data_IF_077395738530
#
_entry.id   IF_077395738530
#
_cell.length_a   1.000
_cell.length_b   1.000
_cell.length_c   1.000
_cell.angle_alpha   90.00
_cell.angle_beta   90.00
_cell.angle_gamma   90.00
#
_symmetry.space_group_name_H-M   'P 1'
#
loop_
_entity.id
_entity.type
_entity.pdbx_description
1 polymer ?
#
# COMPACT_ATOMS: atom_id res chain seq x y z
N UNK A 1 27.50 -5.05 27.22
CA UNK A 1 26.08 -4.77 27.53
C UNK A 1 25.12 -5.05 26.54
N UNK A 2 25.20 -5.13 25.36
CA UNK A 2 24.18 -5.52 24.24
C UNK A 2 23.64 -7.23 24.39
N UNK A 3 24.27 -8.12 24.69
CA UNK A 3 23.58 -9.41 25.19
C UNK A 3 22.94 -9.53 25.78
N UNK A 4 22.93 -8.81 27.21
CA UNK A 4 22.11 -8.87 28.40
C UNK A 4 20.82 -8.29 27.52
N UNK A 5 20.94 -7.48 26.83
CA UNK A 5 19.63 -6.60 26.29
C UNK A 5 18.66 -7.83 25.69
N UNK A 6 19.40 -8.11 24.25
CA UNK A 6 18.86 -9.35 23.20
C UNK A 6 18.60 -10.66 24.25
N UNK A 7 19.19 -10.76 25.37
CA UNK A 7 18.35 -11.92 26.21
C UNK A 7 17.36 -11.43 26.67
N UNK A 8 17.22 -10.84 27.60
CA UNK A 8 15.93 -9.83 27.62
C UNK A 8 14.66 -9.79 27.32
N UNK A 9 15.20 -9.20 25.81
CA UNK A 9 13.83 -9.11 24.72
C UNK A 9 13.62 -10.78 24.46
N UNK A 10 14.83 -11.56 23.81
CA UNK A 10 14.25 -13.23 23.40
C UNK A 10 13.51 -13.76 24.45
N UNK A 11 13.24 -13.43 26.19
CA UNK A 11 12.74 -13.75 27.01
C UNK A 11 11.67 -13.13 26.98
N UNK A 12 11.16 -12.27 26.73
CA UNK A 12 10.06 -11.09 26.81
C UNK A 12 8.80 -11.81 25.21
N UNK A 13 9.67 -12.01 23.97
CA UNK A 13 8.93 -12.73 22.77
C UNK A 13 8.87 -14.22 23.26
N UNK A 14 9.29 -14.65 24.06
CA UNK A 14 9.04 -16.30 24.62
C UNK A 14 9.85 -16.71 23.46
N UNK A 15 10.99 -16.54 23.01
CA UNK A 15 12.14 -17.13 22.17
C UNK A 15 13.42 -17.53 22.58
N UNK A 16 13.26 -17.60 23.69
CA UNK A 16 14.13 -18.21 24.59
C UNK A 16 14.34 -19.70 24.26
N UNK A 17 14.95 -20.60 23.72
CA UNK A 17 15.62 -21.68 23.46
C UNK A 17 16.48 -22.44 24.90
N UNK A 18 17.00 -21.71 25.56
CA UNK A 18 17.84 -21.94 26.19
C UNK A 18 17.43 -21.17 28.04
N UNK A 19 17.49 -22.20 28.80
CA UNK A 19 17.66 -21.49 30.32
C UNK A 19 18.56 -20.27 30.38
N UNK A 20 18.86 -19.31 31.80
CA UNK A 20 19.84 -18.62 32.10
C UNK A 20 21.35 -19.24 32.50
N UNK A 21 21.14 -20.50 32.88
CA UNK A 21 22.15 -21.79 32.50
C UNK A 21 22.87 -22.18 31.59
N UNK A 22 21.95 -21.82 30.22
CA UNK A 22 22.48 -22.23 29.17
C UNK A 22 21.70 -23.91 28.97
N UNK A 23 21.06 -24.43 29.87
CA UNK A 23 20.52 -25.89 29.80
C UNK A 23 19.23 -25.40 28.48
N UNK A 24 19.13 -26.65 27.57
CA UNK A 24 17.84 -26.15 26.76
C UNK A 24 16.41 -26.55 27.20
N UNK A 25 15.89 -25.59 27.59
CA UNK A 25 14.48 -26.00 27.29
C UNK A 25 13.47 -25.97 26.23
N UNK A 26 13.39 -25.78 24.82
CA UNK A 26 13.09 -26.16 24.17
C UNK A 26 13.56 -25.86 22.59
N UNK A 27 13.35 -27.01 21.84
CA UNK A 27 13.38 -26.15 20.00
C UNK A 27 12.71 -25.07 19.84
N UNK A 28 12.95 -24.03 19.38
CA UNK A 28 11.98 -23.09 18.71
C UNK A 28 11.16 -24.09 17.55
N UNK A 29 10.41 -23.72 17.34
CA UNK A 29 9.66 -24.04 15.95
C UNK A 29 10.24 -23.12 14.65
N UNK A 30 10.53 -23.88 13.29
CA UNK A 30 10.34 -22.65 12.36
C UNK A 30 10.06 -21.71 12.57
N UNK A 31 10.22 -20.42 11.70
CA UNK A 31 9.51 -19.57 11.96
C UNK A 31 9.16 -19.56 10.14
N UNK A 32 7.53 -19.15 10.53
CA UNK A 32 6.50 -18.85 9.04
C UNK A 32 7.15 -17.60 8.32
N UNK A 33 8.31 -18.12 7.44
CA UNK A 33 8.14 -16.92 6.45
C UNK A 33 6.72 -15.77 6.19
N UNK A 34 6.03 -16.83 5.70
CA UNK A 34 4.86 -15.75 5.27
C UNK A 34 3.99 -15.02 6.82
N UNK A 35 4.28 -15.57 7.59
CA UNK A 35 4.13 -14.81 9.59
C UNK A 35 5.13 -13.14 9.55
N UNK A 36 5.96 -13.17 8.82
CA UNK A 36 7.10 -12.37 8.81
C UNK A 36 7.07 -11.45 7.69
N UNK A 37 6.26 -11.34 6.49
CA UNK A 37 5.75 -11.13 5.57
C UNK A 37 5.80 -9.56 5.57
N UNK A 38 6.71 -8.73 5.02
CA UNK A 38 5.58 -6.97 5.40
C UNK A 38 4.54 -6.94 5.12
N UNK A 39 4.40 -5.68 5.45
CA UNK A 39 2.88 -5.39 5.36
C UNK A 39 3.22 -4.16 4.19
N UNK A 40 2.51 -4.65 3.18
CA UNK A 40 2.86 -3.66 1.86
C UNK A 40 0.90 -2.40 2.61
N UNK A 41 1.58 -1.02 1.94
CA UNK A 41 0.98 -0.04 2.22
C UNK A 41 0.97 0.55 0.90
N UNK A 42 -0.30 1.02 0.18
CA UNK A 42 -0.44 2.11 -0.77
C UNK A 42 -0.22 3.68 -0.11
N UNK A 43 0.56 4.27 0.10
CA UNK A 43 0.84 5.68 0.50
C UNK A 43 1.13 6.52 -0.04
N UNK A 44 0.74 7.93 0.20
CA UNK A 44 1.11 8.85 -1.32
C UNK A 44 2.42 9.03 -1.11
N UNK A 45 3.10 9.63 -2.40
CA UNK A 45 4.52 10.10 -2.83
C UNK A 45 5.04 11.07 -1.67
N UNK A 46 4.34 11.64 -1.08
CA UNK A 46 4.62 13.22 -0.84
C UNK A 46 4.06 13.03 1.01
N UNK A 47 5.05 12.87 2.34
CA UNK A 47 4.57 12.97 3.06
C UNK A 47 4.50 14.71 3.56
N UNK A 48 4.36 15.72 3.16
CA UNK A 48 4.17 17.29 3.33
C UNK A 48 4.02 18.11 2.45
N UNK A 49 2.79 18.59 2.38
CA UNK A 49 2.15 19.67 2.07
C UNK A 49 3.10 20.69 0.69
N UNK A 50 3.47 20.40 -0.53
CA UNK A 50 4.44 21.07 -1.16
C UNK A 50 3.75 22.36 -1.04
N UNK A 51 2.50 22.90 -1.59
CA UNK A 51 2.33 24.22 -1.31
C UNK A 51 2.84 25.31 -0.92
N UNK A 52 3.73 26.34 -1.50
CA UNK A 52 4.24 27.44 -1.02
C UNK A 52 3.68 27.94 0.40
N UNK A 53 2.16 28.13 0.27
CA UNK A 53 1.24 29.19 1.74
C UNK A 53 1.62 28.08 2.57
N UNK A 54 1.48 26.98 2.39
CA UNK A 54 1.60 25.25 3.53
C UNK A 54 2.86 25.52 4.30
N UNK A 55 3.64 25.88 3.84
CA UNK A 55 5.19 25.68 5.06
C UNK A 55 5.62 24.63 5.29
N UNK A 56 5.42 23.80 4.06
CA UNK A 56 5.92 21.86 4.44
C UNK A 56 5.24 21.46 5.41
N UNK A 57 3.46 21.74 6.03
CA UNK A 57 2.96 21.03 6.84
C UNK A 57 2.76 19.85 6.12
N UNK A 58 3.44 18.53 7.73
CA UNK A 58 3.44 17.25 7.66
C UNK A 58 1.66 17.15 7.08
N UNK A 59 1.07 16.14 6.52
CA UNK A 59 -0.04 15.63 5.83
C UNK A 59 -0.61 14.47 7.12
N UNK A 60 -1.66 14.38 7.28
CA UNK A 60 -2.02 14.10 8.56
C UNK A 60 -3.01 12.87 7.43
N UNK A 61 -3.22 11.48 8.40
CA UNK A 61 -4.08 10.54 7.68
C UNK A 61 -5.49 11.16 7.20
N UNK A 62 -5.89 11.35 6.26
CA UNK A 62 -7.57 11.49 5.82
C UNK A 62 -8.82 10.54 6.46
N UNK A 63 -8.35 9.14 6.77
CA UNK A 63 -9.36 7.75 6.97
C UNK A 63 -8.70 7.38 7.78
N UNK A 64 -9.48 7.21 9.02
CA UNK A 64 -9.20 6.16 10.27
C UNK A 64 -9.15 4.99 9.52
N UNK A 65 -8.48 4.20 10.61
CA UNK A 65 -7.86 2.77 10.23
C UNK A 65 -9.16 1.95 10.10
N UNK A 66 -9.97 2.10 10.72
CA UNK A 66 -11.50 1.43 10.30
C UNK A 66 -12.28 1.57 8.84
N UNK A 67 -12.33 2.63 8.20
CA UNK A 67 -12.50 3.48 7.32
C UNK A 67 -11.66 3.11 6.03
N UNK A 68 -10.53 2.77 6.29
CA UNK A 68 -9.34 2.90 4.83
C UNK A 68 -9.48 1.49 4.64
N UNK A 69 -10.17 1.70 2.95
CA UNK A 69 -10.40 0.58 1.81
C UNK A 69 -8.89 -0.30 1.74
N UNK A 70 -9.64 -1.48 1.49
CA UNK A 70 -8.49 -2.28 1.36
C UNK A 70 -8.38 -3.16 -0.03
N UNK A 71 -7.54 -3.03 -0.97
CA UNK A 71 -7.52 -2.90 -2.05
C UNK A 71 -6.78 -4.38 -2.32
N UNK A 72 -7.36 -5.35 -4.11
CA UNK A 72 -5.84 -5.87 -3.99
C UNK A 72 -4.69 -5.36 -4.96
N UNK A 73 -3.54 -5.17 -4.57
CA UNK A 73 -2.16 -5.00 -5.63
C UNK A 73 -1.86 -5.96 -5.90
N UNK A 74 -1.39 -5.87 -7.35
CA UNK A 74 -0.90 -6.62 -8.09
C UNK A 74 0.09 -6.21 -8.80
N UNK A 75 1.76 -6.51 -7.74
CA UNK A 75 2.90 -5.96 -8.37
C UNK A 75 3.78 -7.10 -8.59
N UNK A 76 4.10 -6.83 -10.16
CA UNK A 76 4.57 -7.62 -11.06
C UNK A 76 4.17 -9.31 -11.26
N UNK A 77 4.44 -10.20 -10.96
CA UNK A 77 3.96 -11.11 -11.21
C UNK A 77 3.38 -11.49 -9.56
N UNK A 78 3.03 -11.00 -8.56
CA UNK A 78 2.52 -11.16 -7.30
C UNK A 78 1.31 -10.12 -6.91
N UNK A 79 0.62 -11.40 -6.81
CA UNK A 79 -0.96 -10.69 -5.93
C UNK A 79 -0.97 -10.33 -4.50
N UNK A 80 -1.13 -9.10 -3.72
CA UNK A 80 -1.24 -9.04 -2.39
C UNK A 80 -2.27 -8.46 -2.19
N UNK A 81 -3.35 -9.26 -1.48
CA UNK A 81 -4.85 -9.36 -0.91
C UNK A 81 -5.12 -8.08 0.38
N UNK A 82 -6.03 -7.38 0.64
CA UNK A 82 -6.47 -6.71 1.67
C UNK A 82 -5.28 -5.42 1.70
N UNK A 83 -4.72 -4.95 0.86
CA UNK A 83 -3.69 -3.64 0.92
C UNK A 83 -4.27 -2.78 1.21
N UNK A 84 -4.30 -1.74 2.36
CA UNK A 84 -4.98 -0.78 2.33
C UNK A 84 -4.18 0.21 1.38
N UNK A 85 -5.36 1.22 1.07
CA UNK A 85 -4.90 2.53 0.82
C UNK A 85 -5.11 3.82 1.43
N UNK A 86 -3.69 4.91 1.71
CA UNK A 86 -4.10 5.55 2.79
C UNK A 86 -3.94 7.17 2.30
N UNK A 87 -4.50 7.65 2.59
CA UNK A 87 -5.05 9.07 1.84
C UNK A 87 -4.24 10.18 2.98
N UNK A 88 -3.36 11.66 2.79
CA UNK A 88 -2.94 12.19 3.18
C UNK A 88 -3.66 13.88 3.08
N UNK A 89 -4.12 14.52 4.08
CA UNK A 89 -5.08 15.76 4.41
C UNK A 89 -3.62 16.60 4.30
N UNK A 90 -3.74 18.20 3.49
CA UNK A 90 -2.96 19.24 4.55
C UNK A 90 -3.81 19.48 5.28
N UNK A 91 -4.03 19.70 6.77
CA UNK A 91 -4.79 20.50 7.43
C UNK A 91 -4.66 22.09 7.52
N UNK A 92 -3.87 22.43 6.30
CA UNK A 92 -3.49 23.96 6.60
C UNK A 92 -4.56 24.30 4.87
N UNK A 93 -4.30 23.83 3.79
CA UNK A 93 -5.02 23.75 2.45
C UNK A 93 -6.40 22.96 2.26
N UNK A 94 -6.62 22.35 3.24
CA UNK A 94 -7.47 21.15 2.95
C UNK A 94 -6.88 20.17 1.87
N UNK A 95 -5.94 20.28 1.11
CA UNK A 95 -5.78 18.92 -0.20
C UNK A 95 -5.58 17.86 0.13
N UNK A 96 -6.18 17.35 -0.34
CA UNK A 96 -6.11 15.73 -0.50
C UNK A 96 -4.66 14.73 -1.53
N UNK A 97 -4.37 13.78 -1.07
CA UNK A 97 -2.92 13.30 -1.42
C UNK A 97 -2.98 11.84 -1.28
N UNK A 98 -3.12 11.35 -2.74
CA UNK A 98 -3.86 10.17 -2.92
C UNK A 98 -1.83 9.47 -3.50
N UNK A 99 -2.15 8.14 -3.97
CA UNK A 99 -0.78 7.35 -4.03
C UNK A 99 -0.91 7.69 -5.83
N UNK A 100 -1.73 7.91 -6.12
CA UNK A 100 -1.39 7.82 -7.98
C UNK A 100 -2.22 9.47 -8.28
N UNK A 101 -3.29 9.92 -7.38
CA UNK A 101 -3.53 11.68 -7.52
C UNK A 101 -3.43 12.47 -6.82
N UNK A 102 -3.71 13.90 -6.53
CA UNK A 102 -3.64 14.89 -5.49
C UNK A 102 -5.31 15.64 -6.27
N UNK A 103 -5.68 16.51 -5.16
CA UNK A 103 -7.00 16.50 -4.86
C UNK A 103 -7.11 18.06 -4.16
N UNK A 104 -7.67 19.31 -5.25
CA UNK A 104 -7.41 20.56 -4.65
C UNK A 104 -8.65 21.12 -5.06
N UNK A 105 -9.04 22.16 -4.13
CA UNK A 105 -10.20 23.01 -4.11
C UNK A 105 -9.20 24.61 -4.49
N UNK A 106 -9.82 24.45 -6.00
CA UNK A 106 -9.42 25.97 -6.34
C UNK A 106 -10.38 26.97 -5.70
N UNK A 107 -10.26 28.18 -5.31
CA UNK A 107 -10.69 29.75 -4.89
C UNK A 107 -12.23 29.91 -6.00
N UNK A 108 -12.08 29.22 -7.32
CA UNK A 108 -13.53 29.12 -7.55
C UNK A 108 -14.96 28.06 -7.54
N UNK A 109 -14.44 27.50 -6.46
CA UNK A 109 -15.17 25.96 -5.78
C UNK A 109 -15.10 25.05 -7.15
N UNK A 110 -13.76 25.01 -7.99
CA UNK A 110 -13.74 23.89 -8.99
C UNK A 110 -12.98 23.17 -8.19
N UNK A 111 -13.26 21.65 -8.29
CA UNK A 111 -12.20 20.57 -7.51
C UNK A 111 -11.36 20.13 -8.62
N UNK A 112 -10.37 20.42 -8.26
CA UNK A 112 -9.05 20.18 -9.16
C UNK A 112 -8.49 18.41 -9.09
N UNK A 113 -8.77 17.31 -9.76
CA UNK A 113 -8.09 16.36 -9.82
C UNK A 113 -6.84 16.09 -10.68
N UNK A 114 -5.64 16.45 -9.86
CA UNK A 114 -4.60 15.55 -11.19
C UNK A 114 -3.71 14.71 -10.55
N UNK A 115 -3.22 13.72 -11.61
CA UNK A 115 -3.02 12.20 -11.84
C UNK A 115 -1.77 12.89 -11.98
N UNK A 116 -0.50 11.78 -10.81
CA UNK A 116 0.34 11.83 -11.14
C UNK A 116 1.07 11.15 -11.99
N UNK A 117 1.88 12.06 -12.44
CA UNK A 117 3.25 10.96 -14.17
C UNK A 117 3.89 10.05 -13.24
N UNK A 118 4.58 10.40 -12.20
CA UNK A 118 5.30 9.41 -11.35
C UNK A 118 4.30 8.73 -10.27
N UNK A 119 3.49 8.21 -10.34
CA UNK A 119 3.04 7.47 -9.95
C UNK A 119 3.43 6.15 -9.79
N UNK A 120 3.78 5.30 -8.62
CA UNK A 120 4.25 4.18 -7.88
C UNK A 120 3.53 3.32 -8.14
N UNK A 121 1.90 3.55 -8.23
CA UNK A 121 0.93 2.47 -8.14
C UNK A 121 -0.35 3.56 -8.41
N UNK A 122 -0.85 2.26 -9.73
CA UNK A 122 -2.32 2.87 -10.11
C UNK A 122 -3.44 2.84 -9.88
N UNK A 123 -4.50 2.61 -9.50
CA UNK A 123 -5.95 2.60 -9.52
C UNK A 123 -6.06 2.36 -11.00
N UNK A 124 -6.52 0.64 -11.35
CA UNK A 124 -7.11 0.02 -12.47
C UNK A 124 -8.56 -0.81 -11.70
N UNK A 125 -10.10 -0.03 -11.87
CA UNK A 125 -10.84 -0.48 -12.01
C UNK A 125 -11.48 0.02 -10.30
N UNK A 126 -12.03 -0.77 -9.93
CA UNK A 126 -12.82 -0.55 -8.87
C UNK A 126 -12.25 -0.75 -6.95
N UNK A 127 -11.50 -2.12 -6.98
CA UNK A 127 -10.86 -2.63 -6.16
C UNK A 127 -9.57 -3.17 -6.21
N UNK A 128 -8.83 -2.77 -7.72
CA UNK A 128 -7.93 -3.23 -7.85
C UNK A 128 -6.68 -2.28 -8.28
N UNK A 129 -5.50 -1.91 -7.74
CA UNK A 129 -4.08 -1.35 -7.82
C UNK A 129 -3.06 -1.96 -8.21
N UNK A 130 -2.38 -1.26 -8.95
CA UNK A 130 -1.14 -2.24 -9.83
C UNK A 130 0.01 -1.59 -9.61
N UNK A 131 1.25 -1.83 -10.03
CA UNK A 131 2.46 -1.04 -10.29
C UNK A 131 2.73 -0.83 -11.31
N UNK A 132 3.98 0.10 -11.55
CA UNK A 132 4.27 0.47 -13.18
C UNK A 132 4.27 -0.64 -14.06
N UNK A 133 5.03 -1.88 -13.77
CA UNK A 133 5.33 -2.92 -14.30
C UNK A 133 4.03 -3.62 -14.83
N UNK A 134 3.01 -3.76 -14.36
CA UNK A 134 1.66 -4.59 -14.57
C UNK A 134 0.99 -3.52 -15.17
N UNK A 135 1.32 -2.47 -15.30
CA UNK A 135 0.54 -0.77 -15.94
C UNK A 135 1.47 -1.31 -17.28
N UNK A 136 2.77 -0.64 -17.45
CA UNK A 136 3.14 -0.79 -18.57
C UNK A 136 2.61 -2.10 -19.90
N UNK A 137 2.43 -3.11 -18.83
CA UNK A 137 1.86 -4.64 -19.74
C UNK A 137 0.33 -4.50 -19.92
N UNK A 138 -0.52 -3.96 -18.95
CA UNK A 138 -1.72 -3.61 -19.80
C UNK A 138 -1.92 -2.59 -21.06
N UNK A 139 -1.20 -1.27 -20.56
CA UNK A 139 -1.10 -0.60 -21.86
C UNK A 139 -0.47 -0.99 -22.86
N UNK A 140 0.35 -1.60 -23.09
CA UNK A 140 0.72 -2.79 -24.15
C UNK A 140 0.17 -3.89 -24.73
N UNK A 141 -0.46 -4.24 -23.74
CA UNK A 141 -1.83 -4.78 -24.28
C UNK A 141 -2.94 -4.40 -25.19
N UNK A 142 -3.34 -3.25 -24.14
CA UNK A 142 -4.48 -2.76 -25.06
C UNK A 142 -4.14 -2.14 -26.66
N UNK A 143 -3.06 -1.73 -26.46
CA UNK A 143 -2.48 -1.11 -27.81
C UNK A 143 -1.91 -2.49 -29.12
N UNK A 144 -1.52 -3.74 -28.85
CA UNK A 144 -1.27 -4.82 -29.63
C UNK A 144 -2.46 -5.18 -29.69
N UNK A 145 -3.71 -5.70 -29.15
CA UNK A 145 -4.52 -6.31 -29.16
C UNK A 145 -5.82 -5.67 -29.58
N UNK A 146 -5.58 -4.16 -29.70
CA UNK A 146 -6.73 -3.32 -29.99
C UNK A 146 -7.94 -2.70 -29.27
N UNK A 147 -7.35 -3.63 -28.32
CA UNK A 147 -8.94 -4.32 -26.65
C UNK A 147 -9.25 -2.62 -26.65
N UNK A 148 -11.17 -2.62 -26.17
CA UNK A 148 -11.19 -1.85 -25.39
C UNK A 148 -10.95 -1.59 -24.52
N UNK A 149 -10.11 -0.07 -23.82
CA UNK A 149 -9.96 -0.55 -22.19
C UNK A 149 -10.99 -0.71 -21.39
N UNK A 150 -12.39 -0.63 -21.42
CA UNK A 150 -13.52 -1.25 -20.71
C UNK A 150 -13.61 -2.66 -20.91
N UNK A 151 -13.33 -3.84 -21.68
CA UNK A 151 -13.05 -4.99 -22.09
C UNK A 151 -11.82 -5.81 -21.24
N UNK A 152 -10.57 -4.89 -21.42
CA UNK A 152 -9.45 -4.88 -20.37
C UNK A 152 -9.81 -4.76 -19.04
N UNK A 153 -10.40 -4.01 -18.41
CA UNK A 153 -10.85 -3.69 -16.96
C UNK A 153 -11.83 -4.85 -16.67
N UNK A 154 -12.89 -5.09 -17.09
CA UNK A 154 -13.36 -5.83 -17.14
C UNK A 154 -12.56 -7.43 -16.85
N UNK A 155 -11.50 -7.77 -17.65
CA UNK A 155 -10.69 -8.64 -17.74
C UNK A 155 -9.97 -8.91 -16.64
N UNK A 156 -9.68 -7.82 -16.13
CA UNK A 156 -8.56 -7.85 -14.75
C UNK A 156 -9.94 -7.70 -13.99
N UNK A 157 -11.09 -7.22 -13.53
CA UNK A 157 -11.45 -7.59 -12.85
C UNK A 157 -12.33 -8.81 -12.26
N UNK A 158 -12.34 -9.47 -13.64
CA UNK A 158 -13.09 -10.87 -13.37
C UNK A 158 -11.93 -11.93 -13.41
N UNK A 159 -10.65 -11.59 -13.43
CA UNK A 159 -9.63 -12.71 -13.28
C UNK A 159 -8.79 -12.32 -11.71
N UNK A 160 -8.91 -11.13 -10.84
CA UNK A 160 -7.96 -11.03 -9.97
C UNK A 160 -9.21 -10.51 -8.42
N UNK A 161 -10.27 -9.97 -9.03
CA UNK A 161 -11.20 -9.33 -8.15
C UNK A 161 -12.24 -10.47 -7.73
N UNK A 162 -12.84 -11.18 -9.03
CA UNK A 162 -13.94 -12.33 -8.29
C UNK A 162 -13.22 -13.35 -7.60
N UNK A 163 -13.46 -14.07 -6.74
CA UNK A 163 -12.96 -15.37 -6.10
C UNK A 163 -13.53 -16.24 -7.32
N UNK A 164 -12.34 -16.95 -6.79
CA UNK A 164 -13.19 -18.85 -7.70
C UNK A 164 -13.93 -18.74 -6.88
N UNK A 165 -15.31 -18.60 -7.66
CA UNK A 165 -16.68 -18.97 -7.03
C UNK A 165 -16.52 -20.50 -6.78
N UNK A 166 -16.64 -21.02 -5.53
CA UNK A 166 -16.82 -22.20 -4.85
C UNK A 166 -18.04 -22.56 -5.21
#
# INVERSE_FOLDING_TARGET
MAGKKLSRFSRSLSLASHTSIGVLKRKLRPISTTSVQPVILITPMVMACPTLTCNNHSLTQELCDWDTSKVTLLQGSQCHLNVPVLAGRCPVCNSLYWADHEHFTQNNSDDVCLYLNDAKYLKVGKSVWVDCLVSRAIVNANYSFHALTAAITKFWHFSFVQPMLK
#
